data_IF_830212006044
#
_entry.id   IF_830212006044
#
_cell.length_a   1.000
_cell.length_b   1.000
_cell.length_c   1.000
_cell.angle_alpha   90.00
_cell.angle_beta   90.00
_cell.angle_gamma   90.00
#
_symmetry.space_group_name_H-M   'P 1'
#
loop_
_entity.id
_entity.type
_entity.pdbx_description
1 polymer ?
#
# COMPACT_ATOMS: atom_id res chain seq x y z
N UNK A 1 23.20 4.09 14.25
CA UNK A 1 23.44 3.74 14.26
C UNK A 1 21.91 3.55 12.73
N UNK A 2 21.43 2.80 12.81
CA UNK A 2 20.70 2.81 11.97
C UNK A 2 20.03 3.54 11.44
N UNK A 3 19.79 4.26 12.07
CA UNK A 3 19.22 5.14 12.21
C UNK A 3 18.56 5.50 10.44
N UNK A 4 19.58 5.82 10.38
CA UNK A 4 19.71 6.57 9.24
C UNK A 4 18.56 6.10 8.75
N UNK A 5 19.29 5.09 8.83
CA UNK A 5 17.91 4.24 7.55
C UNK A 5 16.82 4.37 7.59
N UNK A 6 15.83 4.55 7.95
CA UNK A 6 14.64 4.60 7.26
C UNK A 6 14.12 5.60 6.97
N UNK A 7 15.49 6.84 6.75
CA UNK A 7 14.60 7.58 6.30
C UNK A 7 14.54 7.46 4.89
N UNK A 8 15.26 7.22 3.62
CA UNK A 8 14.42 7.41 2.64
C UNK A 8 14.46 6.60 2.02
N UNK A 9 13.34 5.84 2.94
CA UNK A 9 12.91 4.54 2.08
C UNK A 9 11.83 4.53 1.14
N UNK A 10 12.03 4.17 0.11
CA UNK A 10 11.47 4.15 -1.31
C UNK A 10 10.10 3.73 -1.44
N UNK A 11 8.85 3.45 -1.94
CA UNK A 11 7.91 3.01 -1.84
C UNK A 11 7.47 2.44 -3.49
N UNK A 12 7.88 1.14 -3.43
CA UNK A 12 7.58 0.97 -5.23
C UNK A 12 5.79 0.61 -5.33
N UNK A 13 5.86 0.39 -6.56
CA UNK A 13 4.57 0.09 -7.13
C UNK A 13 4.05 -1.73 -6.64
N UNK A 14 5.23 -2.01 -6.47
CA UNK A 14 5.16 -3.72 -6.24
C UNK A 14 4.95 -3.56 -4.46
N UNK A 15 5.30 -3.39 -3.69
CA UNK A 15 5.69 -3.00 -2.27
C UNK A 15 4.04 -2.63 -2.33
N UNK A 16 3.02 -1.61 -2.87
CA UNK A 16 1.73 -1.38 -2.36
C UNK A 16 0.66 -2.59 -2.88
N UNK A 17 0.98 -2.86 -4.20
CA UNK A 17 0.49 -4.28 -4.61
C UNK A 17 0.48 -5.19 -3.40
N UNK A 18 1.92 -5.77 -2.85
CA UNK A 18 1.98 -6.87 -1.99
C UNK A 18 1.02 -6.68 -1.05
N UNK A 19 1.06 -5.37 -0.72
CA UNK A 19 0.54 -5.01 0.58
C UNK A 19 -1.14 -4.96 0.21
N UNK A 20 -1.46 -4.68 -0.71
CA UNK A 20 -3.05 -4.74 -1.14
C UNK A 20 -3.25 -6.33 -1.04
N UNK A 21 -2.55 -7.16 -1.49
CA UNK A 21 -2.75 -8.56 -1.38
C UNK A 21 -2.81 -8.69 0.14
N UNK A 22 -1.99 -8.97 0.89
CA UNK A 22 -1.92 -8.87 2.58
C UNK A 22 -3.24 -8.78 3.16
N UNK A 23 -3.75 -7.25 2.93
CA UNK A 23 -4.49 -6.51 3.57
C UNK A 23 -6.29 -7.50 2.82
N UNK A 24 -5.94 -8.15 1.78
CA UNK A 24 -7.09 -8.75 1.29
C UNK A 24 -6.89 -10.49 1.96
N UNK A 25 -6.14 -10.69 2.18
CA UNK A 25 -5.87 -11.97 2.62
C UNK A 25 -6.49 -12.25 4.06
N UNK A 26 -6.16 -10.76 4.87
CA UNK A 26 -6.85 -10.87 5.82
C UNK A 26 -8.56 -10.63 5.94
N UNK A 27 -8.72 -10.63 4.99
CA UNK A 27 -10.26 -10.04 4.85
C UNK A 27 -10.53 -8.91 5.07
N UNK A 28 -9.33 -8.02 5.43
CA UNK A 28 -10.13 -6.77 5.45
C UNK A 28 -10.09 -5.44 4.03
N UNK A 29 -11.00 -4.53 4.33
CA UNK A 29 -11.67 -3.56 3.11
C UNK A 29 -9.85 -2.77 2.36
N UNK A 30 -9.34 -2.88 1.12
CA UNK A 30 -8.24 -2.15 1.17
C UNK A 30 -8.84 -0.66 1.34
N UNK A 31 -7.94 0.72 1.49
CA UNK A 31 -7.73 1.45 1.71
C UNK A 31 -6.43 2.17 1.14
N UNK A 32 -6.63 3.33 1.23
CA UNK A 32 -4.79 4.21 1.31
C UNK A 32 -4.33 4.19 2.63
N UNK A 33 -5.35 4.36 3.83
CA UNK A 33 -4.73 4.61 4.94
C UNK A 33 -4.64 3.21 5.37
N UNK A 34 -4.79 2.12 5.35
CA UNK A 34 -4.33 1.06 5.38
C UNK A 34 -2.91 0.30 4.68
N UNK A 35 -2.98 0.78 3.47
CA UNK A 35 -1.61 0.54 2.44
C UNK A 35 -0.60 1.64 3.35
N UNK A 36 -0.86 2.79 3.89
CA UNK A 36 -0.06 3.31 4.53
C UNK A 36 0.40 3.12 6.18
N UNK A 37 -0.32 2.38 6.40
CA UNK A 37 -0.25 1.82 8.07
C UNK A 37 0.45 0.78 7.48
N UNK A 38 0.46 -0.18 7.19
CA UNK A 38 1.62 -1.23 6.53
C UNK A 38 2.48 -0.65 6.11
N UNK A 39 3.14 0.15 5.25
CA UNK A 39 4.21 0.24 4.91
C UNK A 39 4.64 1.53 5.51
N UNK A 40 4.18 2.25 6.82
CA UNK A 40 4.73 3.02 7.63
C UNK A 40 5.24 4.24 6.86
N UNK A 41 4.21 4.95 5.67
CA UNK A 41 4.96 5.85 5.22
C UNK A 41 3.15 6.97 5.32
N UNK A 42 3.31 7.80 4.72
CA UNK A 42 2.14 8.88 4.77
C UNK A 42 1.39 8.33 3.99
N UNK A 43 -0.27 8.64 3.95
CA UNK A 43 -1.07 8.77 3.05
C UNK A 43 -1.02 9.66 1.88
N UNK A 44 -0.36 10.19 1.65
CA UNK A 44 0.49 11.49 0.43
C UNK A 44 1.20 10.47 -0.36
N UNK A 45 2.38 9.73 0.31
CA UNK A 45 2.85 9.22 -0.19
C UNK A 45 2.29 7.57 -1.41
N UNK A 46 1.06 7.23 -0.64
CA UNK A 46 0.48 6.10 -1.32
C UNK A 46 -0.21 6.74 -2.13
N UNK A 47 -0.70 7.80 -2.06
CA UNK A 47 -1.99 8.47 -3.40
C UNK A 47 -0.45 8.87 -4.67
N UNK A 48 0.74 9.56 -4.19
CA UNK A 48 1.62 9.57 -5.52
C UNK A 48 1.99 8.40 -5.83
N UNK A 49 2.05 6.97 -5.43
CA UNK A 49 2.24 5.97 -6.19
C UNK A 49 1.41 5.17 -6.57
N UNK A 50 -0.10 5.54 -6.27
CA UNK A 50 -1.26 4.53 -6.82
C UNK A 50 -1.54 5.21 -8.42
N UNK A 51 -0.72 3.81 -9.36
CA UNK A 51 -1.25 4.21 -10.33
C UNK A 51 -2.34 3.69 -10.82
N UNK A 52 -3.07 4.19 -11.93
CA UNK A 52 -4.61 3.82 -12.38
C UNK A 52 -4.76 2.02 -12.23
N UNK A 53 -3.31 1.19 -12.21
CA UNK A 53 -3.18 -0.22 -12.46
C UNK A 53 -3.42 -0.95 -10.96
N UNK A 54 -2.72 0.00 -9.92
CA UNK A 54 -3.19 -0.24 -8.63
C UNK A 54 -4.05 0.10 -8.17
N UNK A 55 -5.00 1.29 -8.39
CA UNK A 55 -6.30 1.40 -8.14
C UNK A 55 -7.74 0.64 -8.75
N UNK A 56 -7.24 0.30 -10.13
CA UNK A 56 -8.09 -0.83 -10.50
C UNK A 56 -8.13 -2.02 -9.94
N UNK A 57 -7.04 -2.55 -9.59
CA UNK A 57 -6.51 -3.84 -8.48
C UNK A 57 -7.14 -4.01 -7.42
N UNK A 58 -6.78 -2.82 -6.70
CA UNK A 58 -7.54 -2.10 -5.50
C UNK A 58 -9.16 -2.34 -5.25
N UNK A 59 -9.77 -2.21 -6.21
CA UNK A 59 -11.15 -2.26 -6.63
C UNK A 59 -11.85 -3.52 -6.58
N UNK A 60 -10.57 -4.60 -7.71
CA UNK A 60 -11.30 -5.81 -8.18
C UNK A 60 -11.19 -6.50 -6.62
N UNK A 61 -9.85 -6.47 -6.00
CA UNK A 61 -9.69 -7.38 -4.68
C UNK A 61 -10.73 -7.07 -3.29
N UNK A 62 -11.19 -5.42 -3.66
CA UNK A 62 -12.12 -4.78 -2.44
C UNK A 62 -13.82 -5.99 -3.20
N UNK A 63 -14.04 -5.79 -4.30
CA UNK A 63 -15.04 -6.54 -4.75
C UNK A 63 -15.21 -8.04 -4.60
N UNK A 64 -13.85 -8.58 -4.05
CA UNK A 64 -13.80 -10.31 -3.82
C UNK A 64 -14.25 -10.24 -2.70
N UNK A 65 -14.19 -9.31 -1.31
CA UNK A 65 -14.35 -9.03 -0.03
C UNK A 65 -15.67 -9.80 0.37
#
# INVERSE_FOLDING_TARGET
VGELIGRSKRIHKDDIYQCMLDIHDVGKKITITQIALYLECATRTIHRNMCEELKREKELLNKQL
#
